data_IF_351709901599
#
_entry.id   IF_351709901599
#
_cell.length_a   1.000
_cell.length_b   1.000
_cell.length_c   1.000
_cell.angle_alpha   90.00
_cell.angle_beta   90.00
_cell.angle_gamma   90.00
#
_symmetry.space_group_name_H-M   'P 1'
#
loop_
_entity.id
_entity.type
_entity.pdbx_description
1 polymer ?
#
# COMPACT_ATOMS: atom_id res chain seq x y z
N UNK A 1 25.57 -12.34 11.43
CA UNK A 1 26.22 -12.05 10.53
C UNK A 1 24.61 -10.91 10.24
N UNK A 2 25.27 -9.85 9.18
CA UNK A 2 24.09 -8.64 9.03
C UNK A 2 22.97 -9.50 8.16
N UNK A 3 21.54 -9.15 8.75
CA UNK A 3 20.45 -9.47 8.70
C UNK A 3 20.36 -9.46 7.05
N UNK A 4 19.83 -9.19 5.91
CA UNK A 4 20.20 -9.07 4.80
C UNK A 4 18.65 -8.01 4.63
N UNK A 5 18.61 -6.90 5.10
CA UNK A 5 17.81 -6.26 4.96
C UNK A 5 17.24 -6.19 3.58
N UNK A 6 15.84 -6.85 3.45
CA UNK A 6 14.96 -6.99 2.24
C UNK A 6 15.20 -5.72 1.51
N UNK A 7 15.90 -5.86 0.51
CA UNK A 7 16.01 -4.91 -0.82
C UNK A 7 14.30 -5.14 -1.73
N UNK A 8 13.53 -3.91 -1.88
CA UNK A 8 12.26 -3.76 -2.60
C UNK A 8 11.73 -2.52 -3.01
N UNK A 9 11.06 -2.55 -3.74
CA UNK A 9 10.27 -1.58 -4.33
C UNK A 9 8.58 -2.41 -4.82
N UNK A 10 8.02 -1.44 -3.99
CA UNK A 10 6.01 -1.91 -3.33
C UNK A 10 5.55 -0.84 -4.51
N UNK A 11 4.31 -1.08 -4.93
CA UNK A 11 3.57 -0.68 -4.93
C UNK A 11 1.81 -1.48 -4.33
N UNK A 12 1.69 -1.35 -3.11
CA UNK A 12 0.74 -2.19 -2.27
C UNK A 12 -0.50 -1.73 -2.41
N UNK A 13 -1.29 -2.58 -2.14
CA UNK A 13 -2.73 -2.19 -2.18
C UNK A 13 -3.41 -2.85 -0.52
N UNK A 14 -3.25 -1.87 0.17
CA UNK A 14 -3.73 -2.60 1.81
C UNK A 14 -4.81 -2.00 1.83
N UNK A 15 -5.76 -2.96 2.54
CA UNK A 15 -7.27 -3.26 3.06
C UNK A 15 -7.60 -3.22 4.43
N UNK A 16 -6.49 -3.10 4.92
CA UNK A 16 -6.47 -2.98 6.41
C UNK A 16 -5.46 -1.77 7.33
N UNK A 17 -6.01 -1.04 8.13
CA UNK A 17 -5.42 -0.19 9.00
C UNK A 17 -4.56 -1.21 10.27
N UNK A 18 -3.04 -0.51 9.72
CA UNK A 18 -1.91 -1.10 10.84
C UNK A 18 -1.37 0.35 11.41
N UNK A 19 -1.39 1.11 12.52
CA UNK A 19 -0.88 2.03 13.22
C UNK A 19 0.51 2.12 13.49
N UNK A 20 1.04 0.67 13.45
CA UNK A 20 2.98 0.31 13.16
C UNK A 20 3.37 0.80 11.99
N UNK A 21 2.38 0.68 11.13
CA UNK A 21 3.42 1.07 9.47
C UNK A 21 2.84 2.70 9.25
N UNK A 22 1.87 3.17 10.08
CA UNK A 22 1.29 4.68 9.69
C UNK A 22 0.49 4.76 9.00
N UNK A 23 -0.31 3.70 8.37
CA UNK A 23 -1.82 3.52 7.75
C UNK A 23 -2.60 4.73 8.02
N UNK A 24 -2.75 5.64 6.96
CA UNK A 24 -3.74 6.25 6.62
C UNK A 24 -5.19 6.33 6.81
N UNK A 25 -5.26 5.26 6.31
CA UNK A 25 -7.02 4.20 6.67
C UNK A 25 -6.90 2.54 6.24
N UNK A 26 -8.23 1.96 6.16
CA UNK A 26 -8.17 0.65 5.81
C UNK A 26 -8.41 0.47 4.15
N UNK A 27 -7.93 1.70 3.56
CA UNK A 27 -8.44 1.64 1.58
C UNK A 27 -7.50 2.12 1.12
N UNK A 28 -5.90 1.89 1.04
CA UNK A 28 -4.86 3.03 0.92
C UNK A 28 -4.06 1.95 -0.47
N UNK A 29 -3.65 3.01 -1.32
CA UNK A 29 -2.18 2.13 -2.01
C UNK A 29 -1.29 3.18 -1.37
N UNK A 30 0.06 2.74 -1.52
CA UNK A 30 1.21 2.52 -1.28
C UNK A 30 2.28 2.86 -2.12
N UNK A 31 3.15 3.71 -1.98
CA UNK A 31 4.75 3.39 -2.39
C UNK A 31 5.72 3.24 -1.66
N UNK A 32 6.41 2.51 -1.62
CA UNK A 32 7.34 1.22 -0.52
C UNK A 32 8.74 1.04 -0.80
N UNK A 33 9.90 1.43 -0.38
CA UNK A 33 11.30 1.27 -0.78
C UNK A 33 11.84 0.69 0.57
N UNK A 34 12.32 -0.20 0.59
CA UNK A 34 13.12 -0.88 1.35
C UNK A 34 12.60 -1.11 3.44
N UNK A 35 11.40 -0.64 3.46
CA UNK A 35 10.13 -0.69 4.57
C UNK A 35 8.41 -0.36 4.41
N UNK A 36 7.77 -1.32 4.97
CA UNK A 36 6.39 -1.05 5.08
C UNK A 36 5.43 0.32 5.43
N UNK A 37 6.88 1.13 5.71
CA UNK A 37 5.94 2.44 6.16
C UNK A 37 6.03 3.15 4.60
N UNK A 38 5.07 2.95 3.88
CA UNK A 38 4.93 4.35 2.72
C UNK A 38 5.79 5.55 2.42
N UNK A 39 5.92 6.18 1.70
CA UNK A 39 6.96 7.28 1.30
C UNK A 39 6.07 7.94 0.89
N UNK A 40 4.99 7.39 -0.30
CA UNK A 40 3.38 7.96 -0.27
C UNK A 40 2.70 7.01 -0.25
N UNK A 41 1.19 7.52 0.40
CA UNK A 41 0.04 7.14 0.02
C UNK A 41 -1.17 7.64 -0.60
N UNK A 42 -1.99 7.16 -1.26
CA UNK A 42 -3.09 7.74 -1.92
C UNK A 42 -4.67 6.72 -1.32
N UNK A 43 -5.58 7.88 -1.20
CA UNK A 43 -6.88 7.23 -0.69
C UNK A 43 -7.93 6.84 -2.12
N UNK A 44 -7.84 5.45 -2.52
CA UNK A 44 -8.92 5.14 -3.30
C UNK A 44 -10.13 5.54 -3.86
N UNK A 45 -10.79 5.62 -1.97
CA UNK A 45 -11.92 5.98 -2.13
C UNK A 45 -12.47 7.40 -2.17
N UNK A 46 -11.55 8.40 -2.43
CA UNK A 46 -11.48 9.83 -2.72
C UNK A 46 -11.76 9.84 -4.68
N UNK A 47 -11.57 8.52 -5.56
CA UNK A 47 -11.88 8.18 -6.62
C UNK A 47 -13.17 7.43 -6.52
N UNK A 48 -13.67 7.19 -5.67
CA UNK A 48 -14.68 5.79 -5.46
C UNK A 48 -14.61 4.39 -5.90
N UNK A 49 -13.19 4.14 -5.63
CA UNK A 49 -12.60 2.87 -5.71
C UNK A 49 -12.43 2.39 -4.47
N UNK A 50 -13.33 1.29 -4.08
CA UNK A 50 -12.92 0.21 -2.44
C UNK A 50 -12.13 -0.80 -2.89
N UNK A 51 -11.61 -0.84 -2.20
CA UNK A 51 -10.40 -1.91 -2.40
C UNK A 51 -11.07 -3.58 -1.79
N UNK A 52 -11.76 -2.92 -0.85
CA UNK A 52 -12.65 -4.23 -0.44
C UNK A 52 -14.13 -4.72 -1.01
N UNK A 53 -14.25 -4.35 -2.19
CA UNK A 53 -15.53 -4.37 -2.74
C UNK A 53 -16.26 -5.24 -3.32
N UNK A 54 -14.93 -6.30 -3.11
CA UNK A 54 -15.02 -7.52 -4.10
C UNK A 54 -15.22 -8.03 -5.72
N UNK A 55 -15.10 -6.27 -6.33
CA UNK A 55 -15.23 -6.06 -7.28
C UNK A 55 -13.57 -6.30 -8.32
N UNK A 56 -13.44 -6.85 -9.44
CA UNK A 56 -11.99 -6.86 -9.67
C UNK A 56 -11.79 -5.76 -10.51
N UNK A 57 -10.81 -5.59 -9.79
CA UNK A 57 -9.26 -4.19 -10.05
C UNK A 57 -8.43 -4.56 -10.86
N UNK A 58 -8.31 -3.67 -11.49
CA UNK A 58 -6.92 -3.71 -12.33
C UNK A 58 -5.75 -2.77 -11.79
N UNK A 59 -5.02 -2.56 -11.99
CA UNK A 59 -3.77 -1.77 -12.46
C UNK A 59 -2.61 -1.86 -13.06
N UNK A 60 -2.35 -0.45 -13.34
CA UNK A 60 -1.16 -0.74 -14.29
C UNK A 60 -0.06 -0.14 -13.85
N UNK A 61 1.25 -0.52 -14.08
CA UNK A 61 2.49 0.35 -14.16
C UNK A 61 3.32 0.56 -15.25
N UNK A 62 4.15 1.82 -15.47
CA UNK A 62 4.84 2.31 -16.84
C UNK A 62 5.95 1.80 -16.32
#
# INVERSE_FOLDING_TARGET
SQLTKNKFVVVEFDTRVDFHFSDPNENHIGFDIDSLISIKTADPLSQGIDLKSGEQITAWRR
#
